data_IF_802858231022
#
_entry.id   IF_802858231022
#
_cell.length_a   1.000
_cell.length_b   1.000
_cell.length_c   1.000
_cell.angle_alpha   90.00
_cell.angle_beta   90.00
_cell.angle_gamma   90.00
#
_symmetry.space_group_name_H-M   'P 1'
#
loop_
_entity.id
_entity.type
_entity.pdbx_description
1 polymer ?
#
# COMPACT_ATOMS: atom_id res chain seq x y z
N UNK A 1 -63.73 29.99 37.46
CA UNK A 1 -62.82 29.20 37.60
C UNK A 1 -61.93 28.79 36.63
N UNK A 2 -61.33 29.28 35.54
CA UNK A 2 -60.22 29.51 34.43
C UNK A 2 -59.02 28.76 33.99
N UNK A 3 -59.43 27.81 33.84
CA UNK A 3 -58.57 26.58 33.26
C UNK A 3 -57.63 27.35 31.96
N UNK A 4 -56.34 27.31 32.23
CA UNK A 4 -55.05 27.60 31.20
C UNK A 4 -54.12 26.27 31.10
N UNK A 5 -54.77 25.81 30.33
CA UNK A 5 -54.00 24.84 28.96
C UNK A 5 -52.53 25.11 28.26
N UNK A 6 -51.84 24.90 29.26
CA UNK A 6 -50.54 25.66 28.34
C UNK A 6 -49.78 24.00 27.42
N UNK A 7 -49.68 24.34 26.52
CA UNK A 7 -49.22 23.31 25.51
C UNK A 7 -47.50 23.67 25.58
N UNK A 8 -47.22 22.37 25.56
CA UNK A 8 -45.78 22.09 25.67
C UNK A 8 -45.39 21.82 24.40
N UNK A 9 -44.64 23.06 23.90
CA UNK A 9 -44.24 22.35 22.00
C UNK A 9 -42.82 21.85 22.33
N UNK A 10 -43.07 20.64 22.18
CA UNK A 10 -41.49 19.89 21.97
C UNK A 10 -40.85 19.81 20.56
N UNK A 11 -40.06 20.94 20.83
CA UNK A 11 -38.65 20.81 19.47
C UNK A 11 -38.12 19.90 19.23
N UNK A 12 -38.26 18.87 18.65
CA UNK A 12 -37.47 17.56 18.42
C UNK A 12 -36.44 17.73 17.68
N UNK A 13 -35.26 18.37 18.27
CA UNK A 13 -34.04 18.59 17.16
C UNK A 13 -33.27 17.39 16.80
N UNK A 14 -33.96 17.14 15.33
CA UNK A 14 -33.09 16.11 14.66
C UNK A 14 -32.07 16.36 14.30
N UNK A 15 -31.00 15.96 15.20
CA UNK A 15 -29.92 16.19 14.93
C UNK A 15 -29.30 15.13 13.59
N UNK A 16 -29.01 15.63 12.44
CA UNK A 16 -28.87 14.99 11.05
C UNK A 16 -27.35 14.57 11.32
N UNK A 17 -27.03 13.88 11.96
CA UNK A 17 -25.63 13.45 11.27
C UNK A 17 -24.67 13.91 9.86
N UNK A 18 -24.67 15.12 9.91
CA UNK A 18 -23.76 15.54 8.52
C UNK A 18 -22.69 14.27 8.44
N UNK A 19 -23.10 13.42 7.03
CA UNK A 19 -22.45 12.16 6.74
C UNK A 19 -21.98 12.92 5.93
N UNK A 20 -20.68 12.71 5.95
CA UNK A 20 -19.89 13.13 4.34
C UNK A 20 -20.41 12.11 3.05
N UNK A 21 -20.36 13.14 1.51
CA UNK A 21 -20.93 12.61 1.05
C UNK A 21 -20.12 10.90 0.51
N UNK A 22 -20.35 10.04 0.10
CA UNK A 22 -19.95 8.39 -0.77
C UNK A 22 -19.33 9.31 -1.66
N UNK A 23 -18.49 8.78 -2.12
CA UNK A 23 -17.36 8.36 -3.21
C UNK A 23 -17.77 8.76 -4.37
N UNK A 24 -17.71 9.80 -5.34
CA UNK A 24 -19.03 9.95 -6.61
C UNK A 24 -18.01 8.95 -7.39
N UNK A 25 -19.64 8.23 -8.27
CA UNK A 25 -18.77 7.53 -9.55
C UNK A 25 -18.08 8.26 -10.66
N UNK A 26 -17.41 7.15 -10.89
CA UNK A 26 -16.05 8.34 -12.30
C UNK A 26 -14.78 8.67 -11.28
N UNK A 27 -13.94 9.66 -12.21
CA UNK A 27 -12.70 9.99 -11.69
C UNK A 27 -13.28 10.93 -10.41
N UNK A 28 -12.37 11.17 -9.61
CA UNK A 28 -12.68 12.30 -8.12
C UNK A 28 -11.25 12.06 -7.63
N UNK A 29 -11.53 13.26 -6.55
CA UNK A 29 -10.06 13.72 -5.17
C UNK A 29 -10.80 14.11 -4.08
N UNK A 30 -10.70 13.77 -2.97
CA UNK A 30 -10.67 14.16 -1.77
C UNK A 30 -9.67 14.71 -0.94
N UNK A 31 -9.64 15.27 0.00
CA UNK A 31 -8.44 15.51 1.32
C UNK A 31 -8.78 14.99 2.57
N UNK A 32 -7.58 13.69 2.57
CA UNK A 32 -7.84 12.93 4.15
C UNK A 32 -7.17 13.47 4.46
N UNK A 33 -7.67 14.21 6.50
CA UNK A 33 -7.16 14.63 6.89
C UNK A 33 -5.38 13.66 7.91
N UNK A 34 -4.57 14.27 8.11
CA UNK A 34 -3.36 13.68 8.19
C UNK A 34 -2.94 14.91 9.06
N UNK A 35 -2.77 15.51 10.10
CA UNK A 35 -2.32 16.28 11.01
C UNK A 35 -2.39 17.58 10.87
N UNK A 36 -2.01 18.60 10.63
CA UNK A 36 -1.99 20.29 9.36
C UNK A 36 -1.44 19.77 8.64
N UNK A 37 -1.22 18.55 7.76
CA UNK A 37 -1.45 18.63 6.14
C UNK A 37 -2.09 17.43 5.70
N UNK A 38 -3.36 17.75 5.00
CA UNK A 38 -3.81 16.87 4.83
C UNK A 38 -3.10 15.90 3.14
N UNK A 39 -3.47 14.58 2.93
CA UNK A 39 -2.83 14.06 2.07
C UNK A 39 -4.34 13.98 0.72
N UNK A 40 -3.84 14.91 -0.13
CA UNK A 40 -4.46 14.49 -1.47
C UNK A 40 -4.92 12.80 -2.18
N UNK A 41 -5.91 12.62 -2.14
CA UNK A 41 -6.03 11.16 -2.56
C UNK A 41 -7.43 11.68 -3.87
N UNK A 42 -6.48 11.04 -4.85
CA UNK A 42 -7.07 10.85 -6.11
C UNK A 42 -8.40 9.11 -6.31
N UNK A 43 -9.15 8.80 -7.14
CA UNK A 43 -10.00 8.52 -6.80
C UNK A 43 -10.53 7.90 -8.08
N UNK A 44 -11.10 6.92 -8.17
CA UNK A 44 -12.11 6.04 -9.33
C UNK A 44 -13.07 5.12 -8.56
N UNK A 45 -14.35 5.37 -9.06
CA UNK A 45 -15.50 4.56 -8.59
C UNK A 45 -16.54 4.03 -9.69
N UNK A 46 -15.97 2.79 -10.20
CA UNK A 46 -16.91 2.60 -11.24
C UNK A 46 -18.27 2.94 -10.67
N UNK A 47 -19.01 2.98 -12.09
CA UNK A 47 -20.66 3.14 -12.40
C UNK A 47 -21.32 2.26 -12.38
N UNK A 48 -21.02 1.05 -12.44
CA UNK A 48 -21.83 -0.12 -11.75
C UNK A 48 -21.42 -0.80 -10.71
N UNK A 49 -20.44 0.20 -9.66
CA UNK A 49 -20.03 -0.40 -8.44
C UNK A 49 -21.07 -0.85 -7.27
N UNK A 50 -20.85 -1.47 -6.28
CA UNK A 50 -21.83 -2.09 -5.47
C UNK A 50 -21.47 -2.18 -4.02
N UNK A 51 -20.68 -3.57 -3.56
CA UNK A 51 -20.18 -3.80 -2.52
C UNK A 51 -18.29 -4.05 -2.63
N UNK A 52 -18.56 -4.01 -3.93
CA UNK A 52 -16.87 -4.35 -3.98
C UNK A 52 -15.79 -3.80 -2.33
N UNK A 53 -14.50 -3.92 -2.43
CA UNK A 53 -13.39 -3.74 -1.69
C UNK A 53 -13.02 -2.41 -2.20
N UNK A 54 -11.83 -1.90 -1.29
CA UNK A 54 -11.15 -0.28 -1.63
C UNK A 54 -10.11 -1.16 -2.26
N UNK A 55 -9.43 -0.58 -2.93
CA UNK A 55 -8.16 -0.42 -3.67
C UNK A 55 -6.99 0.43 -3.40
N UNK A 56 -6.10 0.30 -2.48
CA UNK A 56 -5.32 1.46 -2.57
C UNK A 56 -4.00 1.38 -3.44
N UNK A 57 -4.19 1.91 -4.27
CA UNK A 57 -2.82 2.29 -5.48
C UNK A 57 -1.34 3.10 -5.01
N UNK A 58 -0.56 2.45 -5.12
CA UNK A 58 0.63 3.60 -4.55
C UNK A 58 1.55 3.61 -5.98
N UNK A 59 1.97 4.88 -6.25
CA UNK A 59 2.67 5.18 -7.64
C UNK A 59 4.00 5.00 -7.48
N UNK A 60 4.38 5.23 -8.80
CA UNK A 60 6.15 4.88 -8.55
C UNK A 60 6.83 6.28 -8.31
N UNK A 61 8.37 6.38 -8.24
CA UNK A 61 8.98 7.42 -8.49
C UNK A 61 8.38 8.62 -8.52
N UNK A 62 7.99 8.78 -9.72
CA UNK A 62 7.42 10.29 -10.21
C UNK A 62 6.77 10.39 -9.91
N UNK A 63 5.81 10.38 -9.12
CA UNK A 63 4.71 11.05 -8.06
C UNK A 63 3.17 11.44 -9.48
N UNK A 64 3.88 10.79 -10.08
CA UNK A 64 2.31 11.14 -11.17
C UNK A 64 1.30 9.87 -10.75
N UNK A 65 0.60 10.34 -9.55
CA UNK A 65 -0.62 9.65 -8.83
C UNK A 65 -1.81 9.82 -9.67
N UNK A 66 -2.33 10.69 -10.52
CA UNK A 66 -3.23 10.59 -11.33
C UNK A 66 -3.31 9.54 -12.32
N UNK A 67 -2.33 9.49 -13.42
CA UNK A 67 -1.97 8.39 -14.00
C UNK A 67 -1.71 7.04 -13.32
N UNK A 68 -1.68 7.04 -12.21
CA UNK A 68 -1.53 5.54 -11.57
C UNK A 68 -3.21 5.17 -10.67
N UNK A 69 -3.99 6.29 -10.60
CA UNK A 69 -5.35 6.04 -10.46
C UNK A 69 -5.63 5.88 -11.93
N UNK A 70 -5.55 6.63 -12.73
CA UNK A 70 -5.64 5.64 -14.11
C UNK A 70 -5.83 5.10 -14.67
N UNK A 71 -4.38 4.28 -14.66
CA UNK A 71 -4.01 2.86 -14.47
C UNK A 71 -4.69 1.41 -14.16
N UNK A 72 -5.30 2.31 -12.64
CA UNK A 72 -6.28 1.32 -11.71
C UNK A 72 -7.44 0.80 -12.29
N UNK A 73 -8.08 2.03 -13.28
CA UNK A 73 -9.65 1.48 -13.93
C UNK A 73 -9.98 0.42 -14.45
N UNK A 74 -8.71 0.42 -15.28
CA UNK A 74 -8.73 -1.34 -15.42
C UNK A 74 -9.48 -2.65 -14.31
N UNK A 75 -8.22 -2.46 -13.26
CA UNK A 75 -8.67 -2.74 -11.76
C UNK A 75 -10.50 -3.06 -11.05
N UNK A 76 -10.39 -1.41 -11.10
CA UNK A 76 -11.68 -1.28 -11.04
C UNK A 76 -12.63 -1.52 -11.39
N UNK A 77 -13.09 -1.56 -12.70
CA UNK A 77 -14.40 -2.24 -14.00
C UNK A 77 -13.99 -3.49 -13.53
N UNK A 78 -13.13 -4.14 -13.83
CA UNK A 78 -12.88 -6.11 -13.82
C UNK A 78 -13.28 -6.23 -12.45
N UNK A 79 -12.81 -5.77 -11.34
CA UNK A 79 -13.23 -6.21 -10.20
C UNK A 79 -14.14 -5.42 -8.85
N UNK A 80 -15.18 -4.33 -9.67
CA UNK A 80 -15.95 -3.63 -8.88
C UNK A 80 -14.84 -3.37 -7.72
N UNK A 81 -14.14 -2.50 -7.75
CA UNK A 81 -13.39 -1.91 -6.47
C UNK A 81 -13.09 -0.60 -6.36
N UNK A 82 -13.32 0.30 -5.36
CA UNK A 82 -13.57 1.49 -5.28
C UNK A 82 -11.40 1.98 -5.50
N UNK A 83 -10.59 2.11 -6.19
CA UNK A 83 -9.91 2.90 -6.11
C UNK A 83 -9.73 4.05 -5.29
N UNK A 84 -8.70 4.03 -4.92
CA UNK A 84 -7.77 5.25 -3.70
C UNK A 84 -6.43 5.23 -3.91
N UNK A 85 -5.85 6.60 -4.54
CA UNK A 85 -4.33 6.24 -4.93
C UNK A 85 -3.86 7.89 -4.44
N UNK A 86 -3.24 7.68 -3.02
CA UNK A 86 -3.26 8.87 -2.07
C UNK A 86 -1.25 9.72 -2.84
N UNK A 87 -1.57 10.86 -2.87
CA UNK A 87 -0.40 11.63 -3.43
C UNK A 87 0.76 11.69 -2.28
N UNK A 88 1.51 11.10 -2.21
CA UNK A 88 3.33 11.01 -1.38
C UNK A 88 4.07 12.13 -2.42
N UNK A 89 4.17 13.44 -1.97
CA UNK A 89 4.67 14.19 -3.26
C UNK A 89 6.19 14.08 -2.86
N UNK A 90 6.92 14.55 -3.52
CA UNK A 90 8.49 14.90 -2.93
C UNK A 90 9.11 15.38 -1.90
N UNK A 91 8.23 16.73 -1.85
CA UNK A 91 8.81 17.26 -0.79
C UNK A 91 8.59 16.99 0.82
N UNK A 92 7.31 16.99 0.69
CA UNK A 92 6.92 15.82 2.14
C UNK A 92 7.24 14.56 2.51
N UNK A 93 7.45 13.93 0.96
CA UNK A 93 7.85 12.62 1.42
C UNK A 93 9.13 12.28 0.35
N UNK A 94 10.74 12.28 0.56
CA UNK A 94 11.26 12.18 0.03
C UNK A 94 11.48 10.54 -0.05
N UNK A 95 12.10 9.80 -0.54
CA UNK A 95 12.48 8.31 -0.93
C UNK A 95 12.60 7.64 0.46
N UNK A 96 13.58 8.20 1.84
CA UNK A 96 13.59 8.19 3.12
C UNK A 96 12.00 7.44 3.30
N UNK A 97 11.33 8.90 3.38
CA UNK A 97 10.24 8.42 4.05
C UNK A 97 8.90 7.55 2.78
N UNK A 98 8.91 7.84 1.65
CA UNK A 98 8.06 7.23 0.60
C UNK A 98 8.72 5.29 0.77
N UNK A 99 9.60 5.48 -0.04
CA UNK A 99 10.54 3.84 -0.37
C UNK A 99 10.55 3.47 1.11
N UNK A 100 11.01 4.09 2.08
CA UNK A 100 11.85 3.54 3.09
C UNK A 100 10.83 3.70 4.47
N UNK A 101 8.92 4.63 4.17
CA UNK A 101 8.80 4.34 5.00
C UNK A 101 8.76 5.31 6.39
N UNK A 102 9.79 6.14 6.34
CA UNK A 102 10.55 6.99 7.56
C UNK A 102 10.65 6.02 8.82
N UNK A 103 11.22 5.18 8.72
CA UNK A 103 11.52 4.46 9.66
C UNK A 103 12.39 5.23 10.73
N UNK A 104 13.36 5.94 10.23
CA UNK A 104 14.43 6.59 10.56
C UNK A 104 14.41 7.89 10.02
N UNK A 105 14.87 8.86 11.33
CA UNK A 105 15.17 10.67 10.61
C UNK A 105 16.75 10.45 10.20
N UNK A 106 16.36 11.63 9.32
CA UNK A 106 18.27 11.98 9.02
C UNK A 106 19.08 11.61 9.74
N UNK A 107 19.24 11.52 10.74
CA UNK A 107 20.12 11.06 11.32
C UNK A 107 20.49 9.49 11.95
N UNK A 108 19.70 9.06 11.39
CA UNK A 108 19.30 7.39 11.35
C UNK A 108 18.94 6.96 12.73
N UNK A 109 18.30 8.05 13.62
CA UNK A 109 17.56 7.25 14.91
C UNK A 109 16.38 7.18 14.72
N UNK A 110 15.50 5.63 15.14
CA UNK A 110 14.23 4.86 14.98
C UNK A 110 13.19 6.37 14.99
N UNK A 111 11.85 6.51 14.63
CA UNK A 111 10.84 7.20 15.00
C UNK A 111 9.96 6.61 15.51
N UNK A 112 8.83 7.49 16.62
CA UNK A 112 7.43 6.24 16.81
C UNK A 112 6.93 6.32 15.53
N UNK A 113 6.33 5.19 15.32
CA UNK A 113 5.68 4.04 14.48
C UNK A 113 4.46 5.26 13.56
N UNK A 114 3.78 6.60 14.55
CA UNK A 114 3.00 7.34 14.86
C UNK A 114 3.39 8.17 13.08
N UNK A 115 4.60 8.71 13.47
CA UNK A 115 5.24 9.49 12.33
C UNK A 115 6.26 8.71 11.14
N UNK A 116 5.61 7.49 10.98
CA UNK A 116 6.04 6.40 9.60
C UNK A 116 5.03 7.23 8.96
N UNK A 117 5.62 7.33 7.39
CA UNK A 117 4.04 7.13 6.17
C UNK A 117 3.43 5.96 6.21
N UNK A 118 3.87 4.82 6.90
CA UNK A 118 2.63 4.18 6.89
C UNK A 118 1.70 4.14 7.78
N UNK A 119 1.60 5.32 8.59
CA UNK A 119 0.67 5.47 9.45
C UNK A 119 -0.69 6.46 8.77
N UNK A 120 0.00 6.83 7.65
CA UNK A 120 -1.32 7.86 7.17
C UNK A 120 -2.34 6.34 6.33
N UNK A 121 -1.90 5.58 6.01
CA UNK A 121 -2.76 4.17 5.23
C UNK A 121 -3.95 3.65 5.91
N UNK A 122 -3.56 3.61 7.36
CA UNK A 122 -5.15 3.25 8.09
C UNK A 122 -6.12 4.71 8.47
N UNK A 123 -5.44 5.40 8.11
CA UNK A 123 -6.59 6.86 7.99
C UNK A 123 -7.28 6.93 7.15
N UNK A 124 -6.71 6.73 5.99
CA UNK A 124 -7.05 7.15 4.51
C UNK A 124 -8.23 5.97 4.29
N UNK A 125 -8.19 4.37 5.10
CA UNK A 125 -9.40 3.29 4.72
C UNK A 125 -10.32 3.80 5.69
N UNK A 126 -9.67 4.52 7.16
CA UNK A 126 -10.64 4.84 7.65
C UNK A 126 -11.93 6.12 7.53
N UNK A 127 -11.06 6.85 6.61
CA UNK A 127 -11.75 8.10 5.66
C UNK A 127 -12.91 7.19 4.81
N UNK A 128 -12.22 6.82 3.98
CA UNK A 128 -12.86 5.88 2.78
C UNK A 128 -14.38 5.28 3.30
N UNK A 129 -14.07 4.51 4.54
CA UNK A 129 -14.67 3.82 5.38
C UNK A 129 -16.27 4.47 5.87
N UNK A 130 -15.77 5.96 6.01
CA UNK A 130 -16.75 7.06 6.63
C UNK A 130 -17.34 7.53 5.61
N UNK A 131 -17.09 7.51 4.26
CA UNK A 131 -17.69 8.28 3.25
C UNK A 131 -18.50 7.21 2.46
N UNK A 132 -18.29 5.97 2.69
CA UNK A 132 -18.51 4.63 2.32
C UNK A 132 -19.91 4.55 3.17
N UNK A 133 -20.08 4.82 4.27
CA UNK A 133 -20.60 4.72 5.71
C UNK A 133 -20.82 3.03 5.88
N UNK A 134 -19.24 2.21 5.44
CA UNK A 134 -19.17 0.92 5.79
C UNK A 134 -18.07 0.91 6.26
N UNK A 135 -18.04 1.02 7.85
CA UNK A 135 -17.01 0.74 8.59
C UNK A 135 -15.86 -0.92 8.29
N UNK A 136 -16.64 -1.73 8.03
CA UNK A 136 -15.94 -2.70 7.77
C UNK A 136 -15.56 -3.36 6.33
N UNK A 137 -15.64 -2.15 5.42
CA UNK A 137 -15.27 -2.07 4.17
C UNK A 137 -13.77 -3.02 3.98
N UNK A 138 -13.36 -4.14 3.00
CA UNK A 138 -12.20 -4.74 3.19
C UNK A 138 -11.31 -4.07 2.32
N UNK A 139 -10.07 -3.92 2.61
CA UNK A 139 -9.39 -3.45 1.39
C UNK A 139 -7.98 -4.20 1.05
N UNK A 140 -7.49 -3.98 -0.33
CA UNK A 140 -6.25 -4.23 -0.81
C UNK A 140 -5.28 -3.31 -1.44
N UNK A 141 -4.30 -3.66 -1.32
CA UNK A 141 -2.91 -2.80 -1.63
C UNK A 141 -2.17 -2.88 -2.68
N UNK A 142 -2.37 -2.22 -3.52
CA UNK A 142 -1.10 -2.23 -4.76
C UNK A 142 -0.07 -1.54 -5.40
N UNK A 143 1.29 -1.62 -5.55
CA UNK A 143 1.97 -0.50 -5.57
C UNK A 143 2.79 -0.91 -6.82
N UNK A 144 3.54 0.08 -7.64
CA UNK A 144 4.62 -0.42 -8.62
C UNK A 144 5.75 0.64 -8.17
N UNK A 145 7.14 -0.06 -8.25
CA UNK A 145 7.96 0.75 -8.97
C UNK A 145 8.42 0.86 -7.14
N UNK A 146 8.92 2.12 -6.89
CA UNK A 146 8.78 2.67 -5.76
C UNK A 146 7.44 2.60 -4.91
N UNK A 147 6.65 2.49 -5.31
CA UNK A 147 4.93 2.19 -5.00
C UNK A 147 5.33 0.50 -4.21
N UNK A 148 6.01 -0.01 -4.77
CA UNK A 148 6.34 -1.65 -4.57
C UNK A 148 7.10 -1.67 -3.51
N UNK A 149 8.33 -0.66 -3.61
CA UNK A 149 8.97 -0.87 -2.61
C UNK A 149 8.78 -0.49 -1.29
N UNK A 150 7.26 0.42 -1.02
CA UNK A 150 6.53 0.91 -0.18
C UNK A 150 6.10 -0.17 0.64
N UNK A 151 5.39 -0.80 -0.10
CA UNK A 151 4.38 -1.43 0.22
C UNK A 151 5.20 -3.24 0.65
N UNK A 152 6.71 -3.63 0.27
CA UNK A 152 7.16 -4.56 0.67
C UNK A 152 7.76 -4.39 2.22
N UNK A 153 8.06 -3.17 2.35
CA UNK A 153 8.57 -2.53 3.56
C UNK A 153 7.17 -2.29 4.84
N UNK A 154 6.16 -1.78 4.29
CA UNK A 154 4.89 -1.78 5.05
C UNK A 154 4.49 -2.89 5.48
N UNK A 155 4.59 -4.49 4.68
CA UNK A 155 4.18 -5.52 5.10
C UNK A 155 5.24 -5.94 6.29
N UNK A 156 6.66 -5.66 6.32
CA UNK A 156 6.84 -6.25 7.34
C UNK A 156 7.07 -5.22 8.88
N UNK A 157 6.63 -3.84 8.94
CA UNK A 157 6.85 -3.09 10.01
C UNK A 157 4.96 -2.67 10.35
N UNK A 158 4.04 -2.79 9.35
CA UNK A 158 2.82 -1.78 9.20
C UNK A 158 1.64 -2.74 8.18
N UNK A 159 1.60 -3.95 8.28
CA UNK A 159 0.78 -4.20 7.30
C UNK A 159 -0.88 -3.91 7.64
N UNK A 160 -1.06 -3.85 9.02
CA UNK A 160 -2.66 -3.43 9.11
C UNK A 160 -3.71 -4.86 8.75
N UNK A 161 -4.92 -4.80 8.34
CA UNK A 161 -5.77 -4.91 7.58
C UNK A 161 -6.25 -5.69 6.26
N UNK A 162 -4.95 -4.83 5.58
CA UNK A 162 -4.82 -5.07 4.61
C UNK A 162 -5.63 -7.02 4.39
N UNK A 163 -5.93 -7.39 3.20
CA UNK A 163 -6.53 -8.86 2.57
C UNK A 163 -5.53 -9.11 1.69
N UNK A 164 -4.70 -8.74 0.57
CA UNK A 164 -3.63 -8.37 0.51
C UNK A 164 -3.04 -7.33 -0.14
N UNK A 165 -1.43 -7.13 -0.15
CA UNK A 165 0.01 -6.37 -0.47
C UNK A 165 0.39 -6.95 -1.57
N UNK A 166 0.12 -6.03 -2.43
CA UNK A 166 1.09 -6.53 -3.89
C UNK A 166 2.01 -5.85 -3.87
N UNK A 167 3.40 -6.06 -4.37
CA UNK A 167 4.40 -5.27 -4.73
C UNK A 167 4.42 -5.68 -6.04
N UNK A 168 4.39 -4.99 -7.11
CA UNK A 168 4.59 -4.53 -8.62
C UNK A 168 5.85 -4.26 -8.95
N UNK A 169 6.79 -4.96 -9.50
CA UNK A 169 8.67 -4.73 -9.68
C UNK A 169 8.99 -3.54 -8.91
N UNK A 170 8.70 -3.99 -7.58
CA UNK A 170 9.57 -3.26 -6.66
C UNK A 170 11.26 -3.17 -7.22
N UNK A 171 11.39 -1.92 -6.92
CA UNK A 171 13.30 -1.78 -7.59
C UNK A 171 13.93 -2.11 -6.64
N UNK A 172 14.17 -2.69 -5.35
CA UNK A 172 14.65 -3.16 -4.06
C UNK A 172 13.78 -3.77 -3.24
N UNK A 173 13.94 -4.97 -2.79
CA UNK A 173 13.41 -5.51 -1.55
C UNK A 173 14.05 -5.60 -0.40
N UNK A 174 13.41 -6.33 0.90
CA UNK A 174 13.44 -5.97 1.95
C UNK A 174 13.94 -7.49 2.14
N UNK A 175 14.82 -7.51 2.42
CA UNK A 175 15.39 -9.07 2.78
C UNK A 175 15.25 -9.35 3.94
N UNK A 176 14.77 -10.80 4.19
CA UNK A 176 14.46 -11.14 5.52
C UNK A 176 15.64 -11.78 6.90
N UNK A 177 16.54 -10.91 6.14
CA UNK A 177 18.18 -11.14 7.28
C UNK A 177 18.49 -9.51 7.78
N UNK A 178 19.74 -9.61 8.65
CA UNK A 178 20.16 -8.66 9.63
C UNK A 178 21.46 -8.10 8.89
N UNK A 179 21.97 -9.04 7.60
CA UNK A 179 23.24 -8.70 6.72
C UNK A 179 22.97 -7.86 6.21
N UNK A 180 22.43 -7.50 5.12
CA UNK A 180 22.01 -6.32 4.72
C UNK A 180 21.65 -5.10 5.35
N UNK A 181 22.01 -3.93 5.16
CA UNK A 181 21.21 -2.66 5.96
C UNK A 181 20.01 -2.38 5.72
N UNK A 182 19.65 -1.75 6.53
CA UNK A 182 17.79 -1.11 5.99
C UNK A 182 17.79 -0.54 5.10
N UNK A 183 16.57 -0.58 4.10
CA UNK A 183 16.64 -0.49 3.03
C UNK A 183 16.55 -1.76 1.74
N UNK A 184 17.39 -2.45 2.36
CA UNK A 184 17.42 -3.68 1.71
C UNK A 184 17.26 -5.27 2.48
N UNK A 185 17.68 -5.28 3.76
CA UNK A 185 17.34 -5.97 5.00
C UNK A 185 16.99 -4.99 5.96
N UNK A 186 17.08 -5.88 7.05
CA UNK A 186 16.49 -5.29 8.58
C UNK A 186 18.43 -5.13 8.93
N UNK A 187 19.37 -5.25 8.86
CA UNK A 187 20.69 -4.76 9.46
C UNK A 187 20.66 -3.25 9.74
N UNK A 188 21.17 -3.03 10.99
CA UNK A 188 21.14 -1.51 11.08
C UNK A 188 20.15 -1.41 12.19
N UNK A 189 18.57 -1.64 12.50
CA UNK A 189 17.98 -1.60 12.63
C UNK A 189 17.74 -1.96 14.34
N UNK A 190 17.43 -1.46 15.06
CA UNK A 190 17.07 -1.53 16.59
C UNK A 190 16.47 -3.31 16.61
N UNK A 191 16.83 -3.32 18.00
CA UNK A 191 15.90 -4.77 18.12
C UNK A 191 14.95 -5.34 18.15
N UNK A 192 14.00 -4.22 18.58
CA UNK A 192 12.46 -4.15 18.32
C UNK A 192 12.10 -4.03 17.04
N UNK A 193 12.99 -3.75 15.96
CA UNK A 193 12.17 -3.76 13.99
C UNK A 193 13.24 -5.00 13.78
N UNK A 194 13.84 -5.57 14.25
CA UNK A 194 14.89 -6.48 13.78
C UNK A 194 14.87 -7.67 14.34
N UNK A 195 14.53 -8.07 15.35
CA UNK A 195 14.40 -9.12 16.08
C UNK A 195 13.43 -10.47 14.87
N UNK A 196 13.52 -11.65 15.50
CA UNK A 196 12.59 -13.10 15.24
C UNK A 196 11.52 -12.45 14.69
N UNK A 197 11.12 -12.11 15.83
CA UNK A 197 9.26 -12.02 16.20
C UNK A 197 8.85 -11.19 15.16
N UNK A 198 9.39 -10.32 14.80
CA UNK A 198 9.59 -9.18 13.61
C UNK A 198 9.47 -9.97 12.21
N UNK A 199 11.05 -10.61 11.83
CA UNK A 199 11.07 -11.24 10.44
C UNK A 199 9.91 -12.37 10.51
N UNK A 200 9.45 -12.89 11.91
CA UNK A 200 8.24 -13.86 11.03
C UNK A 200 6.70 -13.19 10.89
N UNK A 201 6.38 -11.82 11.35
CA UNK A 201 5.24 -11.24 11.50
C UNK A 201 5.49 -11.06 9.42
N UNK A 202 6.34 -10.60 8.90
CA UNK A 202 6.85 -10.37 7.69
C UNK A 202 6.21 -11.82 7.06
N UNK A 203 7.31 -12.51 7.27
CA UNK A 203 6.72 -13.76 6.56
C UNK A 203 5.25 -14.08 6.42
N UNK A 204 4.37 -14.24 7.60
CA UNK A 204 3.62 -14.29 7.62
C UNK A 204 2.46 -13.69 7.18
N UNK A 205 2.79 -12.12 6.48
CA UNK A 205 2.17 -11.11 5.95
C UNK A 205 1.83 -11.29 4.67
N UNK A 206 0.09 -10.58 4.56
CA UNK A 206 -0.49 -11.60 2.86
C UNK A 206 0.25 -10.47 1.54
N UNK A 207 1.76 -10.81 1.55
CA UNK A 207 2.32 -10.37 0.48
C UNK A 207 2.14 -10.93 -0.79
N UNK A 208 2.35 -10.47 -2.29
CA UNK A 208 2.44 -10.95 -3.06
C UNK A 208 3.39 -10.11 -3.91
N UNK A 209 4.76 -11.07 -4.31
CA UNK A 209 5.90 -10.27 -5.04
C UNK A 209 5.37 -10.61 -6.43
N UNK A 210 4.79 -9.65 -7.44
CA UNK A 210 4.05 -9.26 -8.53
C UNK A 210 5.33 -8.93 -9.83
N UNK A 211 5.40 -10.02 -10.68
CA UNK A 211 7.03 -9.41 -11.42
C UNK A 211 6.31 -9.71 -12.89
N UNK A 212 6.83 -8.77 -13.51
CA UNK A 212 6.79 -8.53 -15.06
C UNK A 212 8.34 -9.39 -15.90
N UNK A 213 8.02 -10.42 -16.79
CA UNK A 213 8.79 -11.18 -16.72
C UNK A 213 9.95 -10.78 -18.16
N UNK A 214 9.86 -8.95 -18.26
CA UNK A 214 10.27 -8.71 -19.17
C UNK A 214 11.38 -7.15 -18.21
N UNK A 215 11.02 -7.29 -17.28
CA UNK A 215 11.43 -6.53 -16.05
C UNK A 215 13.25 -6.86 -15.82
N UNK A 216 13.89 -6.92 -16.61
CA UNK A 216 14.85 -8.10 -16.68
C UNK A 216 16.41 -7.37 -17.50
N UNK A 217 15.97 -6.06 -17.77
CA UNK A 217 16.86 -5.23 -17.54
C UNK A 217 16.88 -3.45 -16.67
N UNK A 218 18.52 -3.43 -16.43
CA UNK A 218 18.72 -1.53 -15.55
C UNK A 218 18.12 -0.37 -16.67
N UNK A 219 17.18 -0.02 -15.97
CA UNK A 219 16.63 1.24 -16.73
C UNK A 219 17.32 2.38 -15.73
N UNK A 220 16.88 3.49 -16.58
CA UNK A 220 17.14 4.85 -15.47
C UNK A 220 17.48 5.01 -14.26
N UNK A 221 16.24 4.51 -14.17
CA UNK A 221 15.58 4.75 -12.07
C UNK A 221 15.89 3.29 -11.61
N UNK A 222 17.02 2.42 -12.41
CA UNK A 222 17.21 1.52 -11.65
C UNK A 222 18.44 1.58 -10.02
N UNK A 223 18.48 1.22 -9.40
CA UNK A 223 19.30 1.36 -8.03
C UNK A 223 20.41 0.40 -8.36
N UNK A 224 21.82 0.73 -9.29
CA UNK A 224 22.97 -0.02 -9.36
C UNK A 224 23.52 0.64 -8.46
N UNK A 225 23.42 0.74 -7.37
CA UNK A 225 24.43 1.15 -5.88
C UNK A 225 25.16 -0.37 -5.48
N UNK A 226 26.24 -0.87 -4.79
CA UNK A 226 26.82 -2.37 -4.84
C UNK A 226 25.67 -2.87 -3.85
N UNK A 227 24.93 -1.90 -2.83
CA UNK A 227 23.96 -2.68 -1.99
C UNK A 227 22.54 -3.26 -2.66
N UNK A 228 22.54 -2.30 -3.63
CA UNK A 228 21.12 -3.00 -4.88
C UNK A 228 22.00 -3.97 -5.39
N UNK A 229 22.90 -3.79 -5.85
CA UNK A 229 23.38 -5.03 -6.78
C UNK A 229 23.31 -6.37 -6.08
N UNK A 230 23.54 -6.94 -4.99
CA UNK A 230 23.76 -7.63 -4.04
C UNK A 230 22.47 -8.27 -4.33
N UNK A 231 21.46 -7.79 -4.35
CA UNK A 231 20.02 -8.43 -4.26
C UNK A 231 19.65 -8.91 -6.23
N UNK A 232 20.51 -8.47 -7.21
CA UNK A 232 20.53 -9.10 -7.95
C UNK A 232 20.59 -8.02 -9.83
N UNK A 233 20.88 -8.67 -11.10
CA UNK A 233 21.28 -7.39 -11.91
C UNK A 233 20.32 -6.66 -12.22
N UNK A 234 18.78 -7.22 -11.95
CA UNK A 234 17.73 -6.53 -12.34
C UNK A 234 16.43 -6.78 -11.54
N UNK A 235 15.05 -5.84 -11.72
CA UNK A 235 14.35 -6.56 -10.76
C UNK A 235 13.60 -7.71 -10.72
N UNK A 236 13.46 -8.53 -11.68
CA UNK A 236 13.08 -9.53 -12.39
C UNK A 236 13.99 -10.49 -11.13
N UNK A 237 15.42 -10.36 -11.19
CA UNK A 237 16.00 -11.09 -10.31
C UNK A 237 15.90 -11.20 -9.00
N UNK A 238 15.40 -9.68 -8.51
CA UNK A 238 15.69 -9.20 -7.35
C UNK A 238 14.37 -9.72 -6.21
N UNK A 239 13.33 -9.90 -7.40
CA UNK A 239 11.80 -10.15 -6.78
C UNK A 239 12.18 -12.13 -6.22
N UNK A 240 12.33 -12.34 -7.58
CA UNK A 240 12.78 -13.96 -7.01
C UNK A 240 13.64 -14.11 -6.04
N UNK A 241 14.79 -13.80 -6.22
CA UNK A 241 15.80 -13.91 -4.80
C UNK A 241 15.41 -13.79 -3.56
N UNK A 242 14.45 -12.37 -3.54
CA UNK A 242 13.94 -12.15 -2.01
C UNK A 242 12.92 -12.78 -1.88
N UNK A 243 11.94 -13.78 -2.81
CA UNK A 243 10.98 -14.67 -2.66
C UNK A 243 11.67 -15.92 -2.00
N UNK A 244 12.82 -16.61 -3.06
CA UNK A 244 13.35 -18.11 -2.41
C UNK A 244 13.84 -17.64 -0.87
N UNK A 245 15.01 -16.38 -0.80
CA UNK A 245 15.08 -15.98 0.44
C UNK A 245 13.95 -16.62 1.98
N UNK A 246 13.05 -15.79 1.32
CA UNK A 246 11.80 -15.47 2.95
C UNK A 246 11.55 -16.72 2.29
N UNK A 247 11.00 -18.03 1.70
CA UNK A 247 10.89 -19.18 1.82
C UNK A 247 11.49 -20.36 2.36
N UNK A 248 12.77 -19.82 2.14
CA UNK A 248 14.05 -20.48 2.74
C UNK A 248 13.78 -20.70 4.00
N UNK A 249 14.47 -19.29 4.60
CA UNK A 249 14.20 -18.76 5.58
C UNK A 249 12.44 -19.77 6.74
N UNK A 250 11.84 -19.24 6.33
CA UNK A 250 10.53 -20.08 6.79
C UNK A 250 10.35 -21.21 6.93
N UNK A 251 10.94 -21.56 6.40
CA UNK A 251 11.12 -23.78 5.87
C UNK A 251 12.00 -23.89 7.22
N UNK A 252 13.68 -23.25 7.17
CA UNK A 252 14.37 -23.54 8.15
C UNK A 252 13.73 -23.52 9.31
N UNK A 253 13.01 -22.31 9.34
CA UNK A 253 12.76 -21.92 10.84
C UNK A 253 11.02 -22.43 11.34
N UNK A 254 11.13 -23.56 10.29
CA UNK A 254 9.48 -23.54 11.08
C UNK A 254 8.19 -22.65 10.95
N UNK A 255 8.21 -21.74 10.35
CA UNK A 255 7.53 -20.24 10.55
C UNK A 255 6.22 -20.27 9.51
N UNK A 256 5.09 -19.73 9.69
CA UNK A 256 4.46 -19.28 8.68
C UNK A 256 4.65 -19.09 7.62
N UNK A 257 4.49 -18.99 6.30
CA UNK A 257 5.07 -18.15 5.28
C UNK A 257 3.37 -17.84 4.52
N UNK A 258 3.05 -17.12 4.35
CA UNK A 258 2.23 -16.27 3.79
C UNK A 258 1.93 -15.53 1.94
N UNK A 259 3.08 -15.77 1.96
CA UNK A 259 3.59 -14.47 0.22
C UNK A 259 3.60 -15.57 -0.61
N UNK A 260 2.95 -14.73 -1.54
CA UNK A 260 2.86 -15.03 -3.12
C UNK A 260 3.76 -14.84 -4.39
N UNK A 261 4.20 -15.50 -4.98
CA UNK A 261 4.84 -14.89 -6.25
C UNK A 261 3.72 -14.97 -7.55
N UNK A 262 3.28 -14.23 -8.62
CA UNK A 262 2.79 -14.26 -9.47
C UNK A 262 3.92 -13.58 -11.03
N UNK A 263 3.73 -14.11 -11.46
CA UNK A 263 4.49 -13.24 -13.00
C UNK A 263 3.59 -13.03 -14.25
N UNK A 264 3.52 -12.19 -15.01
CA UNK A 264 2.95 -11.55 -16.03
C UNK A 264 3.80 -11.63 -17.19
N UNK A 265 3.98 -12.45 -17.87
CA UNK A 265 5.16 -12.58 -19.32
C UNK A 265 4.96 -11.78 -19.93
N UNK A 266 6.11 -11.53 -20.45
CA UNK A 266 6.26 -10.47 -21.65
C UNK A 266 5.99 -8.63 -21.40
N UNK A 267 5.87 -8.38 -20.09
CA UNK A 267 5.34 -6.95 -19.58
C UNK A 267 6.61 -6.79 -18.56
N UNK A 268 7.31 -5.56 -19.01
CA UNK A 268 8.61 -5.08 -18.38
C UNK A 268 8.34 -4.13 -17.35
N UNK A 269 8.62 -2.74 -16.86
CA UNK A 269 8.50 -1.96 -15.97
C UNK A 269 7.51 -0.72 -16.28
N UNK A 270 6.75 -1.22 -16.60
CA UNK A 270 5.31 -0.64 -17.10
C UNK A 270 3.79 -0.54 -16.15
N UNK A 271 3.73 0.53 -15.45
CA UNK A 271 2.69 -0.10 -14.65
C UNK A 271 1.14 0.02 -15.11
N UNK A 272 1.07 0.65 -16.34
CA UNK A 272 0.09 0.09 -17.19
C UNK A 272 -0.56 -1.45 -17.53
N UNK A 273 0.86 -1.91 -18.01
CA UNK A 273 0.62 -3.06 -18.42
C UNK A 273 0.52 -3.72 -17.20
N UNK A 274 1.29 -3.79 -16.54
CA UNK A 274 1.22 -4.94 -15.32
C UNK A 274 -0.26 -4.68 -14.55
N UNK A 275 -0.77 -3.58 -14.25
CA UNK A 275 -2.10 -3.50 -13.76
C UNK A 275 -3.52 -3.77 -15.08
N UNK A 276 -3.03 -4.01 -16.08
CA UNK A 276 -4.31 -4.26 -17.34
C UNK A 276 -3.35 -5.76 -17.67
N UNK A 277 -2.95 -6.85 -17.06
CA UNK A 277 -2.87 -8.19 -17.23
C UNK A 277 -3.49 -8.78 -16.57
N UNK A 278 -3.84 -10.18 -16.94
CA UNK A 278 -4.70 -10.90 -16.43
C UNK A 278 -4.35 -11.51 -15.21
N UNK A 279 -2.84 -11.45 -14.81
CA UNK A 279 -2.78 -11.86 -13.87
C UNK A 279 -2.48 -11.19 -12.47
N UNK A 280 -2.90 -9.84 -12.67
CA UNK A 280 -3.09 -8.99 -11.89
C UNK A 280 -4.42 -9.26 -10.71
N UNK A 281 -5.10 -9.99 -11.47
CA UNK A 281 -6.36 -10.12 -11.12
C UNK A 281 -5.81 -11.33 -9.75
N UNK A 282 -4.69 -12.12 -10.43
CA UNK A 282 -4.19 -13.45 -9.63
C UNK A 282 -3.19 -13.19 -8.28
N UNK A 283 -2.83 -11.94 -8.86
CA UNK A 283 -1.99 -10.93 -7.59
C UNK A 283 -2.76 -10.35 -6.66
N UNK A 284 -3.92 -10.11 -6.74
CA UNK A 284 -5.13 -9.28 -5.53
C UNK A 284 -5.73 -10.69 -5.29
N UNK A 285 -6.33 -11.32 -5.83
CA UNK A 285 -7.61 -12.00 -5.55
C UNK A 285 -7.16 -13.21 -5.47
N UNK A 286 -6.47 -13.36 -6.39
CA UNK A 286 -6.37 -14.82 -6.39
C UNK A 286 -6.12 -15.91 -4.86
N UNK A 287 -6.26 -17.37 -4.71
CA UNK A 287 -6.52 -18.33 -3.70
C UNK A 287 -4.86 -18.91 -3.38
#
# INVERSE_FOLDING_TARGET
MSSRFLAALLCALVCRALHADPIAAGPGTFECPNGTEPITVFTYKPPTYKDGPVLVVFHGVGRNVEDYRNFAITLAERFGVIVVTPLFDKDRFPSSRYQRGGLLDPNGKTQASAAWTYAVIPKIVAHVRGLEAKPKLPYYMIGHSAGGQFLVRLAAFMPGEAVRIVAANPGSHLFPDRVQQFGYGFGGLPDELSNDDVIRRYLAAPLTIYLGTADNTPEHSFDASPAGMVQGPHRLARGRACFAAAQTLAKERGWAFNWRTVETPGIGHEAAFMFAAQEAGDALFGK
#
